data_IF_320113869744
#
_entry.id   IF_320113869744
#
_cell.length_a   1.000
_cell.length_b   1.000
_cell.length_c   1.000
_cell.angle_alpha   90.00
_cell.angle_beta   90.00
_cell.angle_gamma   90.00
#
_symmetry.space_group_name_H-M   'P 1'
#
loop_
_entity.id
_entity.type
_entity.pdbx_description
1 polymer ?
#
# COMPACT_ATOMS: atom_id res chain seq x y z
N UNK A 1 -50.11 7.80 -5.04
CA UNK A 1 -49.17 8.36 -3.77
C UNK A 1 -47.71 8.21 -4.41
N UNK A 2 -46.97 9.02 -4.46
CA UNK A 2 -45.70 9.17 -5.13
C UNK A 2 -44.61 9.54 -3.35
N UNK A 3 -43.96 8.47 -3.88
CA UNK A 3 -42.95 7.77 -2.67
C UNK A 3 -41.81 8.64 -3.31
N UNK A 4 -41.50 10.20 -2.51
CA UNK A 4 -40.54 11.26 -2.57
C UNK A 4 -39.39 10.26 -2.34
N UNK A 5 -38.08 10.21 -3.14
CA UNK A 5 -36.49 9.48 -2.73
C UNK A 5 -36.11 10.05 -1.39
N UNK A 6 -35.80 9.22 -0.40
CA UNK A 6 -35.04 10.32 0.90
C UNK A 6 -33.47 10.72 0.30
N UNK A 7 -33.87 11.95 0.55
CA UNK A 7 -32.49 12.93 0.61
C UNK A 7 -31.38 12.13 1.34
N UNK A 8 -30.52 11.34 0.57
CA UNK A 8 -29.10 10.77 1.20
C UNK A 8 -28.20 12.09 1.91
N UNK A 9 -28.31 11.83 3.13
CA UNK A 9 -27.96 12.69 4.44
C UNK A 9 -26.04 12.79 3.74
N UNK A 10 -25.84 14.31 3.33
CA UNK A 10 -24.22 14.26 2.85
C UNK A 10 -23.33 14.01 3.76
N UNK A 11 -22.93 12.77 3.29
CA UNK A 11 -22.10 12.05 4.33
C UNK A 11 -20.88 12.58 4.64
N UNK A 12 -20.94 13.29 5.84
CA UNK A 12 -19.84 14.34 6.75
C UNK A 12 -18.43 14.06 6.32
N UNK A 13 -17.91 15.39 5.59
CA UNK A 13 -16.76 15.23 4.69
C UNK A 13 -15.45 14.99 6.22
N UNK A 14 -14.75 13.83 5.62
CA UNK A 14 -13.94 13.26 6.69
C UNK A 14 -13.18 14.39 6.67
N UNK A 15 -12.48 14.72 8.11
CA UNK A 15 -11.08 15.44 8.69
C UNK A 15 -9.96 14.59 8.63
N UNK A 16 -8.96 14.70 7.67
CA UNK A 16 -8.25 13.14 7.59
C UNK A 16 -6.42 14.14 8.03
N UNK A 17 -6.20 13.36 8.96
CA UNK A 17 -5.06 13.63 9.19
C UNK A 17 -3.87 12.90 8.94
N UNK A 18 -2.72 13.46 8.93
CA UNK A 18 -1.65 12.40 7.99
C UNK A 18 -0.38 12.77 9.20
N UNK A 19 -0.21 11.22 9.60
CA UNK A 19 1.36 11.69 10.64
C UNK A 19 2.28 11.26 9.42
N UNK A 20 3.17 11.85 9.44
CA UNK A 20 4.27 12.04 8.18
C UNK A 20 3.67 11.93 7.27
N UNK A 21 4.38 12.54 5.77
CA UNK A 21 4.23 13.56 4.79
C UNK A 21 5.00 12.25 3.46
N UNK A 22 5.46 11.47 3.79
CA UNK A 22 6.38 10.33 2.86
C UNK A 22 5.35 10.37 1.67
N UNK A 23 6.53 8.96 0.76
CA UNK A 23 5.94 9.04 -0.15
C UNK A 23 4.76 8.05 -0.52
N UNK A 24 4.20 7.36 0.78
CA UNK A 24 2.68 6.45 0.65
C UNK A 24 1.78 7.76 1.70
N UNK A 25 2.48 9.11 2.18
CA UNK A 25 1.07 9.46 2.27
C UNK A 25 1.02 10.50 0.97
N UNK A 26 1.97 10.89 0.46
CA UNK A 26 1.47 11.88 -1.02
C UNK A 26 0.94 10.74 -1.88
N UNK A 27 0.89 9.74 -1.89
CA UNK A 27 0.13 8.77 -3.25
C UNK A 27 -1.54 9.28 -2.61
N UNK A 28 -1.11 9.11 -1.26
CA UNK A 28 -3.06 8.60 -0.52
C UNK A 28 -4.03 10.38 -0.45
N UNK A 29 -2.82 11.49 -0.51
CA UNK A 29 -3.51 12.86 -0.13
C UNK A 29 -3.60 12.66 -1.88
N UNK A 30 -2.64 12.87 -2.64
CA UNK A 30 -2.80 12.84 -4.40
C UNK A 30 -4.03 12.51 -5.13
N UNK A 31 -4.05 11.19 -4.50
CA UNK A 31 -5.58 10.16 -4.94
C UNK A 31 -6.32 10.73 -4.21
N UNK A 32 -6.63 11.65 -2.78
CA UNK A 32 -7.82 11.86 -2.38
C UNK A 32 -8.37 13.01 -2.96
N UNK A 33 -7.50 13.54 -3.28
CA UNK A 33 -7.70 15.21 -4.14
C UNK A 33 -7.85 15.10 -5.21
N UNK A 34 -7.72 13.95 -6.00
CA UNK A 34 -7.89 13.67 -7.22
C UNK A 34 -9.79 13.20 -7.37
N UNK A 35 -9.93 12.91 -6.32
CA UNK A 35 -11.24 12.51 -6.20
C UNK A 35 -12.46 12.99 -5.31
N UNK A 36 -11.65 14.55 -5.06
CA UNK A 36 -12.60 15.23 -4.95
C UNK A 36 -12.62 15.75 -3.18
N UNK A 37 -11.93 15.55 -2.72
CA UNK A 37 -11.31 15.76 -1.14
C UNK A 37 -10.82 17.27 -1.30
N UNK A 38 -11.75 18.16 -0.36
CA UNK A 38 -11.23 19.57 -0.54
C UNK A 38 -9.72 19.34 0.26
N UNK A 39 -8.81 19.89 0.22
CA UNK A 39 -7.59 20.22 0.96
C UNK A 39 -7.90 20.98 1.88
N UNK A 40 -8.60 21.74 2.08
CA UNK A 40 -8.60 21.93 3.62
C UNK A 40 -8.90 20.88 4.60
N UNK A 41 -9.34 19.70 4.36
CA UNK A 41 -10.13 18.81 4.94
C UNK A 41 -8.92 17.65 5.21
N UNK A 42 -7.70 18.17 4.54
CA UNK A 42 -6.29 17.33 4.80
C UNK A 42 -5.35 17.53 5.86
N UNK A 43 -5.15 17.56 6.72
CA UNK A 43 -3.64 17.99 7.34
C UNK A 43 -2.87 17.38 7.41
N UNK A 44 -1.23 16.91 7.46
CA UNK A 44 -0.09 16.36 7.54
C UNK A 44 0.73 16.63 8.33
N UNK A 45 1.13 16.34 9.39
CA UNK A 45 2.45 16.66 10.32
C UNK A 45 3.59 15.68 9.73
N UNK A 46 4.44 16.71 9.18
CA UNK A 46 5.96 16.27 8.94
C UNK A 46 6.79 17.45 9.53
N UNK A 47 7.83 16.80 10.07
CA UNK A 47 9.14 17.09 11.27
C UNK A 47 9.93 18.33 9.80
N UNK A 48 10.25 17.42 8.59
CA UNK A 48 11.36 17.68 8.14
C UNK A 48 10.39 19.29 6.70
N UNK A 49 11.19 19.86 7.07
CA UNK A 49 11.06 21.91 6.59
C UNK A 49 10.78 21.77 4.76
N UNK A 50 11.65 20.94 4.49
CA UNK A 50 12.02 21.02 2.97
C UNK A 50 10.75 19.70 2.63
N UNK A 51 10.26 19.04 3.24
CA UNK A 51 8.96 17.96 3.00
C UNK A 51 7.73 18.66 2.92
N UNK A 52 7.62 20.11 4.36
CA UNK A 52 6.65 20.67 4.66
C UNK A 52 6.08 21.28 3.20
N UNK A 53 7.26 22.06 2.34
CA UNK A 53 7.16 22.63 1.26
C UNK A 53 6.45 22.28 0.22
N UNK A 54 7.47 20.95 0.05
CA UNK A 54 6.63 20.28 -1.14
C UNK A 54 5.38 19.86 -1.04
N UNK A 55 4.68 19.66 0.28
CA UNK A 55 3.44 18.73 0.63
C UNK A 55 2.22 20.58 0.15
N UNK A 56 2.56 21.28 1.14
CA UNK A 56 2.25 22.97 0.99
C UNK A 56 1.83 23.28 -0.57
N UNK A 57 2.72 23.25 -1.62
CA UNK A 57 3.42 23.35 -2.63
C UNK A 57 2.33 22.49 -3.74
N UNK A 58 2.21 21.28 -3.51
CA UNK A 58 1.83 20.58 -4.26
C UNK A 58 0.45 19.86 -4.27
N UNK A 59 0.08 20.23 -3.17
CA UNK A 59 -1.65 19.96 -2.49
C UNK A 59 -1.85 20.84 -1.93
N UNK A 60 -1.59 22.10 -1.40
CA UNK A 60 -2.11 22.96 -0.83
C UNK A 60 -3.22 22.43 0.13
N UNK A 61 -2.20 21.40 1.05
CA UNK A 61 -3.23 21.03 2.50
C UNK A 61 -2.50 21.37 3.28
N UNK A 62 -3.31 21.65 4.87
CA UNK A 62 -2.30 22.00 5.90
C UNK A 62 -1.31 21.55 6.56
N UNK A 63 0.28 21.58 6.62
CA UNK A 63 0.92 21.25 6.98
C UNK A 63 1.64 21.82 8.31
N UNK A 64 1.94 20.74 9.65
CA UNK A 64 2.70 21.33 10.97
C UNK A 64 3.74 20.49 11.17
N UNK A 65 4.74 20.80 11.40
CA UNK A 65 5.99 20.41 11.90
C UNK A 65 5.94 19.09 12.87
N UNK A 66 4.91 19.78 14.02
CA UNK A 66 4.42 18.58 15.62
C UNK A 66 3.46 18.73 15.30
N UNK A 67 3.00 17.32 16.28
CA UNK A 67 1.65 17.31 16.60
C UNK A 67 0.99 18.57 17.70
N UNK A 68 -0.47 18.72 17.86
CA UNK A 68 -0.87 19.53 18.35
C UNK A 68 -2.56 19.79 18.59
N UNK A 69 -3.08 20.18 18.98
CA UNK A 69 -4.48 21.16 18.91
C UNK A 69 -5.19 20.76 17.83
N UNK A 70 -4.27 21.20 16.65
CA UNK A 70 -4.91 21.18 15.20
C UNK A 70 -5.68 19.83 14.59
N UNK A 71 -5.31 18.84 15.72
CA UNK A 71 -5.63 17.34 15.20
C UNK A 71 -6.89 16.89 15.70
N UNK A 72 -7.15 17.95 16.43
CA UNK A 72 -8.33 17.64 17.48
C UNK A 72 -9.50 17.32 16.39
N UNK A 73 -9.77 18.39 15.12
CA UNK A 73 -10.98 17.89 14.35
C UNK A 73 -10.72 16.64 13.66
N UNK A 74 -9.47 15.91 13.57
CA UNK A 74 -9.38 14.81 12.63
C UNK A 74 -10.73 13.62 13.09
N UNK A 75 -11.26 13.11 12.26
CA UNK A 75 -12.13 12.08 12.22
C UNK A 75 -11.51 10.87 11.58
N UNK A 76 -10.35 10.45 11.22
CA UNK A 76 -9.58 9.60 10.45
C UNK A 76 -8.04 10.38 10.77
N UNK A 77 -7.06 9.44 11.25
CA UNK A 77 -5.89 9.75 10.80
C UNK A 77 -5.28 8.18 10.63
N UNK A 78 -3.81 9.06 9.27
CA UNK A 78 -3.55 8.21 9.16
C UNK A 78 -2.16 8.22 8.92
N UNK A 79 -1.63 6.92 9.70
CA UNK A 79 -0.07 6.68 10.41
C UNK A 79 0.96 6.52 9.22
N UNK A 80 1.65 7.30 8.40
CA UNK A 80 2.14 7.28 7.26
C UNK A 80 4.17 7.50 7.90
N UNK A 81 4.51 6.83 8.80
CA UNK A 81 5.59 7.59 9.39
C UNK A 81 6.58 5.54 9.41
N UNK A 82 7.76 5.73 9.57
CA UNK A 82 8.68 4.46 9.43
C UNK A 82 8.23 4.22 10.98
N UNK A 83 8.34 2.32 11.04
CA UNK A 83 8.35 1.83 12.88
C UNK A 83 8.98 2.21 13.42
N UNK A 84 10.15 3.00 13.72
CA UNK A 84 11.12 3.49 14.86
C UNK A 84 10.88 4.56 15.31
N UNK A 85 9.64 5.21 14.66
CA UNK A 85 9.38 6.45 15.27
C UNK A 85 8.13 6.71 15.69
N UNK A 86 7.23 5.53 15.39
CA UNK A 86 5.80 4.97 15.80
C UNK A 86 5.16 5.34 17.11
N UNK A 87 6.04 4.46 17.95
CA UNK A 87 5.67 4.44 19.07
C UNK A 87 5.49 6.37 19.66
N UNK A 88 6.73 6.89 19.95
CA UNK A 88 6.87 8.18 20.38
C UNK A 88 6.06 9.01 19.17
N UNK A 89 5.68 9.18 18.53
CA UNK A 89 4.70 9.76 17.74
C UNK A 89 3.24 9.42 17.94
N UNK A 90 2.79 8.21 18.05
CA UNK A 90 1.61 7.92 18.56
C UNK A 90 1.95 8.94 20.45
N UNK A 91 2.58 8.61 21.27
CA UNK A 91 1.96 9.12 22.30
C UNK A 91 2.03 10.43 22.34
N UNK A 92 2.69 11.35 21.33
CA UNK A 92 2.86 13.08 21.30
C UNK A 92 1.36 13.53 20.90
N UNK A 93 0.97 11.92 20.05
CA UNK A 93 -0.68 12.80 19.45
C UNK A 93 -1.84 12.48 19.86
N UNK A 94 -1.85 11.14 20.99
CA UNK A 94 -2.78 10.67 21.63
C UNK A 94 -3.92 11.26 21.91
N UNK A 95 -3.36 12.04 22.67
CA UNK A 95 -4.89 13.57 23.62
C UNK A 95 -5.31 13.83 21.85
N UNK A 96 -4.64 14.43 21.01
CA UNK A 96 -5.24 14.97 20.34
C UNK A 96 -6.56 14.12 19.23
N UNK A 97 -5.62 13.08 19.05
CA UNK A 97 -6.81 11.98 18.32
C UNK A 97 -7.13 11.16 18.51
N UNK A 98 -7.31 10.32 19.85
CA UNK A 98 -8.31 9.59 20.86
C UNK A 98 -9.35 9.26 20.46
N UNK A 99 -10.41 10.03 19.65
CA UNK A 99 -11.67 9.91 19.11
C UNK A 99 -11.82 9.30 18.06
N UNK A 100 -10.38 9.85 16.94
CA UNK A 100 -10.56 9.20 15.69
C UNK A 100 -10.41 7.59 15.36
N UNK A 101 -10.65 7.36 14.23
CA UNK A 101 -10.25 5.81 13.17
C UNK A 101 -8.89 6.31 12.80
N UNK A 102 -8.19 5.35 13.39
CA UNK A 102 -6.76 5.40 12.78
C UNK A 102 -6.48 3.93 11.87
N UNK A 103 -5.59 4.31 10.63
CA UNK A 103 -5.29 3.76 9.81
C UNK A 103 -3.68 3.80 10.10
N UNK A 104 -2.88 2.65 10.11
CA UNK A 104 -1.81 2.46 10.19
C UNK A 104 -1.41 2.05 8.54
N UNK A 105 -0.36 2.43 8.06
CA UNK A 105 0.44 2.08 6.65
C UNK A 105 1.92 1.57 6.88
N UNK A 106 2.37 1.83 8.28
CA UNK A 106 3.71 1.41 8.33
C UNK A 106 3.48 -0.14 8.87
N UNK A 107 4.68 -0.65 8.05
CA UNK A 107 5.27 -2.32 8.23
C UNK A 107 5.63 -2.50 9.71
N UNK A 108 5.58 -3.79 9.51
CA UNK A 108 5.80 -4.30 11.14
C UNK A 108 5.05 -4.07 12.51
N UNK A 109 4.19 -3.54 12.87
CA UNK A 109 3.83 -2.84 13.96
C UNK A 109 2.80 -3.44 14.26
N UNK A 110 2.14 -3.84 15.21
CA UNK A 110 0.45 -4.80 15.19
C UNK A 110 -0.21 -4.34 15.82
N UNK A 111 -1.35 -4.13 15.44
CA UNK A 111 -2.65 -3.78 15.97
C UNK A 111 -2.45 -3.44 17.23
N UNK A 112 -2.49 -4.18 18.34
CA UNK A 112 -2.48 -4.19 19.48
C UNK A 112 -1.27 -3.45 20.30
N UNK A 113 -0.25 -3.07 20.02
CA UNK A 113 0.63 -2.14 20.13
C UNK A 113 0.21 -0.48 19.67
N UNK A 114 -0.49 -0.59 18.57
CA UNK A 114 -1.23 1.13 18.21
C UNK A 114 -2.20 1.03 19.07
N UNK A 115 -2.95 0.32 19.13
CA UNK A 115 -4.03 0.12 20.25
C UNK A 115 -3.72 0.57 21.86
N UNK A 116 -2.77 0.27 22.18
CA UNK A 116 -2.27 0.37 23.49
C UNK A 116 -1.47 1.74 23.35
N UNK A 117 -0.70 2.07 22.67
CA UNK A 117 0.09 3.63 22.53
C UNK A 117 -1.29 4.58 22.43
N UNK A 118 -2.26 4.74 21.48
CA UNK A 118 -3.16 5.51 20.96
C UNK A 118 -4.52 5.72 22.29
N UNK A 119 -4.69 4.37 23.17
CA UNK A 119 -5.33 4.08 23.89
C UNK A 119 -6.74 4.12 23.76
N UNK A 120 -6.99 3.38 22.18
CA UNK A 120 -7.88 3.47 21.27
C UNK A 120 -8.08 1.83 20.77
N UNK A 121 -9.47 1.08 20.80
CA UNK A 121 -9.58 -0.42 19.94
C UNK A 121 -9.82 0.27 18.30
N UNK A 122 -10.37 1.10 17.96
CA UNK A 122 -10.33 1.97 16.27
C UNK A 122 -9.07 2.05 15.43
N UNK A 123 -8.80 0.75 15.25
CA UNK A 123 -7.44 0.75 14.54
C UNK A 123 -7.47 -0.05 13.35
N UNK A 124 -7.35 -0.04 12.56
CA UNK A 124 -7.08 -0.46 10.91
C UNK A 124 -5.56 -0.65 10.55
N UNK A 125 -4.93 -1.74 10.48
CA UNK A 125 -3.36 -2.00 9.94
C UNK A 125 -4.09 -2.23 8.10
N UNK A 126 -3.18 -1.30 7.07
CA UNK A 126 -2.77 -1.41 6.02
C UNK A 126 -1.86 -1.68 5.48
N UNK A 127 -1.33 -2.69 4.22
CA UNK A 127 0.20 -3.00 3.82
C UNK A 127 -0.08 -2.86 2.30
N UNK A 128 -0.18 -1.65 1.79
CA UNK A 128 0.45 -1.09 0.64
C UNK A 128 1.46 -1.55 -0.17
N UNK A 129 1.74 -0.95 -1.73
CA UNK A 129 2.82 -0.74 -2.11
C UNK A 129 2.94 0.66 -3.02
N UNK A 130 4.10 0.35 -3.38
CA UNK A 130 4.73 1.56 -4.50
C UNK A 130 4.00 1.73 -5.40
N UNK A 131 3.28 1.00 -6.37
CA UNK A 131 2.65 1.16 -6.90
C UNK A 131 1.34 2.27 -7.19
N UNK A 132 0.52 2.22 -5.43
CA UNK A 132 0.08 3.49 -5.02
C UNK A 132 0.23 4.71 -6.05
N UNK A 133 1.56 5.02 -5.74
CA UNK A 133 1.80 6.21 -6.67
C UNK A 133 1.57 6.85 -7.99
N UNK A 134 1.48 5.76 -8.54
CA UNK A 134 0.05 6.12 -10.01
C UNK A 134 -1.43 5.35 -9.71
N UNK A 135 -1.83 5.50 -9.21
CA UNK A 135 -2.99 4.84 -8.65
C UNK A 135 -3.30 3.40 -9.12
N UNK A 136 -2.31 2.44 -9.02
CA UNK A 136 -1.98 1.31 -9.61
C UNK A 136 -1.73 0.10 -8.10
N UNK A 137 -1.58 0.61 -7.04
CA UNK A 137 -1.35 -0.02 -5.49
C UNK A 137 -2.01 -0.97 -5.61
N UNK A 138 -2.23 -2.17 -4.72
CA UNK A 138 -2.49 -3.23 -3.73
C UNK A 138 -2.34 -3.03 -2.48
N UNK A 139 -3.49 -2.86 -2.19
CA UNK A 139 -3.59 -2.91 -0.27
C UNK A 139 -3.94 -4.18 0.17
N UNK A 140 -3.39 -4.91 1.46
CA UNK A 140 -4.11 -5.36 2.37
C UNK A 140 -4.37 -4.52 3.76
N UNK A 141 -5.64 -4.59 4.36
CA UNK A 141 -6.35 -4.28 5.21
C UNK A 141 -6.76 -5.30 6.05
N UNK A 142 -6.41 -4.54 7.33
CA UNK A 142 -7.15 -6.00 8.60
C UNK A 142 -7.31 -4.91 9.97
N UNK A 143 -8.74 -4.81 10.44
CA UNK A 143 -9.46 -4.43 11.59
C UNK A 143 -9.33 -4.85 12.75
N UNK A 144 -9.10 -4.04 13.29
CA UNK A 144 -9.73 -4.51 15.31
C UNK A 144 -11.40 -4.62 15.35
N UNK A 145 -11.93 -5.41 16.46
CA UNK A 145 -13.53 -6.04 16.43
C UNK A 145 -13.97 -4.53 16.44
N UNK A 146 -13.52 -3.41 17.05
CA UNK A 146 -14.21 -2.17 17.62
C UNK A 146 -14.41 -1.40 15.68
N UNK A 147 -13.80 -1.74 15.12
CA UNK A 147 -13.90 -0.99 13.80
C UNK A 147 -15.35 -1.70 13.08
N UNK A 148 -16.41 -0.89 12.78
CA UNK A 148 -17.46 -1.44 12.21
C UNK A 148 -17.46 -0.95 10.79
N UNK A 149 -18.69 -1.56 10.22
CA UNK A 149 -19.29 -1.17 8.85
C UNK A 149 -18.56 0.34 8.14
N UNK A 150 -19.10 0.88 8.67
CA UNK A 150 -18.80 2.37 8.53
C UNK A 150 -17.56 2.98 8.52
N UNK A 151 -16.99 2.42 9.62
CA UNK A 151 -15.55 2.89 9.86
C UNK A 151 -14.82 2.20 8.23
N UNK A 152 -14.91 0.55 8.21
CA UNK A 152 -14.12 -0.06 7.40
C UNK A 152 -14.70 0.85 5.85
N UNK A 153 -15.73 1.17 5.42
CA UNK A 153 -16.26 2.04 3.89
C UNK A 153 -15.40 3.08 4.30
N UNK A 154 -15.40 4.05 5.57
CA UNK A 154 -13.94 4.88 5.08
C UNK A 154 -12.68 5.09 5.05
N UNK A 155 -12.30 3.59 5.34
CA UNK A 155 -10.72 3.39 4.61
C UNK A 155 -10.71 3.28 3.57
N UNK A 156 -11.72 2.16 2.77
CA UNK A 156 -11.85 2.28 1.57
C UNK A 156 -12.06 3.20 0.54
N UNK A 157 -12.42 4.26 1.06
CA UNK A 157 -12.65 5.60 0.42
C UNK A 157 -11.68 5.88 0.44
N UNK A 158 -10.86 5.97 1.43
CA UNK A 158 -9.12 6.67 1.48
C UNK A 158 -7.72 5.84 0.99
N UNK A 159 -8.29 4.69 0.89
CA UNK A 159 -7.17 3.57 0.31
C UNK A 159 -7.60 3.61 -1.41
N UNK A 160 -8.86 3.43 -1.69
CA UNK A 160 -9.84 3.21 -3.39
C UNK A 160 -8.90 4.10 -4.71
N UNK A 161 -8.42 5.61 -4.10
CA UNK A 161 -7.34 6.42 -4.70
C UNK A 161 -6.55 5.61 -5.08
N UNK A 162 -5.69 5.09 -4.59
CA UNK A 162 -3.98 4.57 -4.46
C UNK A 162 -4.07 2.74 -5.34
N UNK A 163 -5.28 2.27 -5.65
CA UNK A 163 -5.69 0.95 -6.22
C UNK A 163 -6.58 0.25 -6.09
N UNK A 164 -6.22 -1.02 -5.97
CA UNK A 164 -7.46 -2.44 -5.63
C UNK A 164 -6.86 -2.90 -3.82
N UNK A 165 -8.07 -3.03 -3.40
CA UNK A 165 -7.88 -3.31 -1.87
C UNK A 165 -8.42 -5.11 -1.39
N UNK A 166 -7.57 -5.41 -0.68
CA UNK A 166 -8.54 -7.23 0.37
C UNK A 166 -8.14 -6.62 1.54
N UNK A 167 -9.51 -7.01 2.52
CA UNK A 167 -9.75 -7.32 3.54
C UNK A 167 -9.20 -8.96 4.42
N UNK A 168 -8.76 -8.74 5.21
CA UNK A 168 -8.09 -10.05 5.68
C UNK A 168 -8.50 -10.27 6.89
N UNK A 169 -9.16 -11.76 7.25
CA UNK A 169 -9.48 -12.11 8.33
C UNK A 169 -8.39 -12.45 9.62
N UNK A 170 -7.66 -12.27 9.25
CA UNK A 170 -6.07 -12.40 9.98
C UNK A 170 -4.93 -11.75 10.26
N UNK A 171 -4.51 -10.59 11.17
CA UNK A 171 -3.70 -10.02 11.36
C UNK A 171 -2.00 -10.66 10.64
N UNK A 172 -1.86 -11.83 11.16
CA UNK A 172 -0.94 -12.74 11.12
C UNK A 172 -0.73 -12.31 9.67
N UNK A 173 -1.44 -12.48 8.38
CA UNK A 173 -2.16 -12.75 7.29
C UNK A 173 -1.35 -11.41 6.30
N UNK A 174 -0.79 -10.55 7.14
CA UNK A 174 -0.18 -9.12 6.96
C UNK A 174 1.54 -9.11 6.33
N UNK A 175 2.09 -10.72 7.35
CA UNK A 175 3.58 -11.12 6.79
C UNK A 175 3.35 -11.12 5.56
N UNK A 176 2.80 -12.16 5.18
CA UNK A 176 2.49 -12.50 3.95
C UNK A 176 2.05 -11.71 3.13
N UNK A 177 1.28 -10.26 3.01
CA UNK A 177 0.94 -9.78 2.29
C UNK A 177 2.53 -8.57 2.00
N UNK A 178 3.07 -8.45 3.28
CA UNK A 178 4.20 -7.71 3.43
C UNK A 178 5.23 -8.50 2.14
N UNK A 179 5.67 -9.30 1.90
CA UNK A 179 6.07 -10.47 1.29
C UNK A 179 5.54 -10.67 -0.25
N UNK A 180 4.78 -10.40 -0.19
CA UNK A 180 4.06 -10.92 -1.67
C UNK A 180 3.73 -9.53 -2.33
N UNK A 181 2.91 -8.31 -2.06
CA UNK A 181 2.64 -7.37 -2.60
C UNK A 181 3.46 -5.83 -2.23
N UNK A 182 3.77 -6.25 -0.48
CA UNK A 182 4.92 -5.40 -0.21
C UNK A 182 5.89 -4.77 -1.00
N UNK A 183 6.48 -5.95 -1.14
CA UNK A 183 8.11 -6.09 -2.05
C UNK A 183 8.01 -6.74 -2.73
N UNK A 184 6.59 -6.60 -3.30
CA UNK A 184 6.56 -7.65 -4.99
C UNK A 184 6.96 -6.37 -5.83
N UNK A 185 6.91 -4.91 -5.93
CA UNK A 185 7.68 -4.02 -7.07
C UNK A 185 9.18 -4.52 -7.01
N UNK A 186 9.49 -4.67 -6.00
CA UNK A 186 11.39 -4.68 -5.61
C UNK A 186 11.46 -5.88 -7.08
N UNK A 187 10.49 -6.84 -6.67
CA UNK A 187 10.64 -8.50 -7.58
C UNK A 187 10.66 -8.15 -8.81
N UNK A 188 9.33 -7.67 -9.70
CA UNK A 188 9.17 -6.63 -10.70
C UNK A 188 10.36 -6.43 -11.52
N UNK A 189 10.56 -5.24 -10.64
CA UNK A 189 12.27 -4.50 -10.83
C UNK A 189 12.95 -5.41 -11.45
N UNK A 190 13.70 -5.85 -10.70
CA UNK A 190 14.28 -7.10 -10.53
C UNK A 190 14.67 -7.79 -11.66
N UNK A 191 13.59 -8.46 -12.27
CA UNK A 191 13.30 -9.12 -13.72
C UNK A 191 13.18 -8.42 -14.84
N UNK A 192 12.70 -6.94 -14.63
CA UNK A 192 12.86 -6.36 -15.55
C UNK A 192 14.09 -5.60 -16.00
N UNK A 193 14.88 -5.54 -14.89
CA UNK A 193 16.63 -5.35 -15.18
C UNK A 193 17.44 -6.72 -15.49
N UNK A 194 16.66 -8.17 -15.47
CA UNK A 194 17.22 -8.75 -15.91
C UNK A 194 17.25 -9.38 -17.03
N UNK A 195 15.65 -8.80 -17.71
CA UNK A 195 15.49 -8.93 -19.00
C UNK A 195 15.79 -7.76 -19.83
N UNK A 196 16.36 -6.68 -19.42
CA UNK A 196 16.57 -5.76 -19.83
C UNK A 196 18.06 -6.10 -20.55
N UNK A 197 19.06 -6.84 -19.45
CA UNK A 197 20.49 -7.30 -19.42
C UNK A 197 20.74 -8.48 -20.77
N UNK A 198 19.50 -8.69 -20.36
CA UNK A 198 19.31 -10.07 -21.67
C UNK A 198 19.26 -9.79 -22.49
N UNK A 199 18.12 -8.71 -23.08
CA UNK A 199 18.20 -8.05 -24.47
C UNK A 199 19.46 -7.49 -24.88
N UNK A 200 20.13 -6.76 -23.98
CA UNK A 200 21.48 -6.14 -24.83
C UNK A 200 22.44 -6.84 -25.07
N UNK A 201 21.99 -7.89 -24.65
CA UNK A 201 23.12 -9.16 -24.63
C UNK A 201 23.24 -9.62 -26.03
N UNK A 202 21.42 -10.02 -26.19
CA UNK A 202 21.10 -10.24 -27.60
C UNK A 202 20.87 -9.16 -28.97
N UNK A 203 21.75 -8.17 -28.65
CA UNK A 203 22.10 -7.14 -29.72
C UNK A 203 20.65 -6.10 -29.61
N UNK A 204 19.71 -5.60 -28.58
CA UNK A 204 19.19 -4.77 -28.41
C UNK A 204 19.77 -3.80 -27.85
N UNK A 205 19.39 -2.07 -28.04
CA UNK A 205 19.25 -1.34 -27.63
C UNK A 205 18.57 -0.71 -26.23
N UNK A 206 19.81 -0.58 -25.41
CA UNK A 206 19.18 -0.39 -23.88
C UNK A 206 17.55 -0.01 -23.62
N UNK A 207 17.59 1.26 -24.65
CA UNK A 207 16.00 1.57 -25.03
C UNK A 207 14.99 0.87 -25.26
N UNK A 208 15.55 -0.03 -25.94
CA UNK A 208 14.43 -1.05 -26.61
C UNK A 208 14.30 -2.24 -26.01
N UNK A 209 15.04 -2.61 -25.31
CA UNK A 209 15.35 -3.86 -24.17
C UNK A 209 14.32 -3.41 -22.93
N UNK A 210 14.55 -2.39 -22.31
CA UNK A 210 13.30 -1.31 -21.10
C UNK A 210 12.15 -1.67 -21.89
N UNK A 211 11.76 -1.07 -23.45
CA UNK A 211 10.55 -0.95 -23.18
C UNK A 211 10.00 -2.02 -23.53
N UNK A 212 10.32 -2.87 -24.00
CA UNK A 212 10.00 -4.29 -24.08
C UNK A 212 10.37 -5.21 -23.21
N UNK A 213 10.51 -4.96 -21.96
CA UNK A 213 10.60 -5.58 -20.40
C UNK A 213 9.27 -5.17 -19.49
N UNK A 214 9.17 -3.89 -19.67
CA UNK A 214 7.95 -2.85 -19.16
C UNK A 214 6.94 -3.38 -19.94
N UNK A 215 6.25 -3.06 -21.38
CA UNK A 215 5.32 -3.59 -21.57
C UNK A 215 5.11 -5.17 -21.33
N UNK A 216 5.96 -6.23 -21.74
CA UNK A 216 5.59 -7.66 -21.25
C UNK A 216 4.82 -7.41 -19.78
N UNK A 217 5.59 -7.25 -18.92
CA UNK A 217 5.20 -7.54 -17.41
C UNK A 217 3.97 -6.40 -17.61
N UNK A 218 3.62 -5.31 -18.19
CA UNK A 218 1.95 -4.62 -17.88
C UNK A 218 1.22 -5.46 -18.81
N UNK A 219 1.55 -6.27 -19.80
CA UNK A 219 0.54 -6.69 -20.42
C UNK A 219 0.43 -8.08 -20.25
N UNK A 220 1.31 -8.92 -19.67
CA UNK A 220 1.16 -10.06 -18.94
C UNK A 220 -0.08 -10.13 -17.82
N UNK A 221 0.83 -8.95 -17.17
CA UNK A 221 -0.22 -8.58 -15.66
C UNK A 221 -1.74 -8.14 -16.23
N UNK A 222 -2.10 -7.50 -16.96
CA UNK A 222 -3.25 -6.80 -17.96
C UNK A 222 -4.67 -8.45 -18.05
N UNK A 223 -3.68 -9.11 -18.91
CA UNK A 223 -4.34 -10.56 -19.35
C UNK A 223 -4.42 -11.34 -17.81
N UNK A 224 -3.84 -11.55 -17.12
CA UNK A 224 -3.89 -12.11 -15.40
C UNK A 224 -4.78 -11.82 -14.92
N UNK A 225 -4.94 -10.59 -14.66
CA UNK A 225 -5.87 -9.78 -13.99
C UNK A 225 -7.53 -9.58 -14.65
N UNK A 226 -7.58 -9.79 -16.30
CA UNK A 226 -8.82 -9.93 -16.84
C UNK A 226 -9.09 -11.49 -17.20
N UNK A 227 -8.58 -12.78 -16.58
CA UNK A 227 -9.01 -13.97 -17.00
C UNK A 227 -9.43 -14.69 -15.48
N UNK A 228 -10.30 -15.16 -15.47
CA UNK A 228 -10.83 -16.27 -14.77
C UNK A 228 -9.86 -17.62 -14.00
N UNK A 229 -8.64 -17.65 -15.30
CA UNK A 229 -8.28 -18.71 -15.33
C UNK A 229 -6.74 -18.29 -14.71
N UNK A 230 -6.04 -19.67 -13.89
CA UNK A 230 -5.17 -19.75 -13.03
C UNK A 230 -3.71 -19.19 -14.11
N UNK A 231 -2.78 -18.65 -13.37
CA UNK A 231 -1.54 -18.28 -14.16
C UNK A 231 -0.65 -19.42 -15.18
N UNK A 232 -0.82 -20.33 -14.65
CA UNK A 232 -0.16 -22.04 -15.46
C UNK A 232 -0.92 -22.19 -16.32
N UNK A 233 -2.39 -22.13 -16.47
CA UNK A 233 -2.94 -22.33 -17.78
C UNK A 233 -2.80 -20.90 -19.03
N UNK A 234 -2.66 -20.09 -18.60
CA UNK A 234 -2.01 -18.67 -19.34
C UNK A 234 -0.59 -18.57 -19.89
N UNK A 235 0.28 -19.60 -19.15
CA UNK A 235 1.65 -19.89 -19.40
C UNK A 235 1.42 -20.76 -20.39
N UNK A 236 0.68 -21.99 -20.44
CA UNK A 236 0.27 -22.81 -21.11
C UNK A 236 -0.20 -22.70 -22.37
N UNK A 237 -0.82 -21.68 -22.49
CA UNK A 237 -1.22 -21.07 -23.67
C UNK A 237 -0.17 -20.16 -24.84
N UNK A 238 0.69 -19.73 -24.14
CA UNK A 238 1.90 -19.35 -24.69
C UNK A 238 3.00 -20.14 -24.72
N UNK A 239 2.93 -21.29 -24.01
CA UNK A 239 4.06 -22.78 -24.32
C UNK A 239 4.43 -23.07 -25.06
N UNK A 240 4.14 -23.46 -26.52
CA UNK A 240 4.12 -24.16 -27.64
C UNK A 240 5.36 -25.31 -27.62
N UNK A 241 5.03 -26.34 -27.60
CA UNK A 241 6.10 -27.75 -27.62
C UNK A 241 7.18 -27.35 -28.75
N UNK A 242 8.32 -26.98 -28.83
CA UNK A 242 9.21 -27.06 -29.22
C UNK A 242 9.80 -25.70 -29.38
N UNK A 243 8.78 -24.80 -29.34
CA UNK A 243 8.93 -23.46 -29.33
C UNK A 243 9.95 -22.50 -28.41
N UNK A 244 10.15 -21.07 -28.76
CA UNK A 244 11.15 -20.10 -27.98
C UNK A 244 10.76 -20.40 -26.51
N UNK A 245 9.33 -20.54 -26.27
CA UNK A 245 8.75 -19.95 -24.50
C UNK A 245 9.33 -21.45 -24.30
N UNK A 246 8.74 -22.29 -24.99
CA UNK A 246 9.11 -23.87 -24.22
C UNK A 246 10.54 -23.89 -24.05
N UNK A 247 11.93 -23.33 -25.12
CA UNK A 247 13.05 -23.79 -24.36
C UNK A 247 13.21 -22.97 -23.41
N UNK A 248 13.08 -21.59 -23.40
CA UNK A 248 13.19 -20.71 -22.06
C UNK A 248 12.45 -21.76 -20.72
N UNK A 249 11.29 -21.42 -20.56
CA UNK A 249 10.59 -21.99 -19.55
C UNK A 249 11.56 -23.77 -18.90
N UNK A 250 11.55 -24.52 -19.94
CA UNK A 250 12.62 -25.69 -19.66
C UNK A 250 13.91 -25.42 -18.81
N UNK A 251 13.98 -24.44 -19.38
CA UNK A 251 15.70 -23.56 -18.96
C UNK A 251 15.58 -23.30 -17.36
N UNK A 252 14.04 -22.42 -17.05
CA UNK A 252 13.80 -22.20 -15.58
C UNK A 252 13.67 -23.41 -14.82
N UNK A 253 13.07 -24.02 -15.46
CA UNK A 253 12.79 -25.33 -14.91
C UNK A 253 14.03 -26.28 -13.94
N UNK A 254 14.90 -26.66 -14.88
CA UNK A 254 15.46 -26.96 -14.92
C UNK A 254 16.66 -26.62 -13.34
N UNK A 255 16.50 -25.21 -13.62
CA UNK A 255 17.28 -24.45 -12.97
C UNK A 255 16.47 -23.85 -11.13
N UNK A 256 15.42 -25.22 -11.35
CA UNK A 256 14.82 -24.45 -10.08
C UNK A 256 14.02 -23.32 -9.56
N UNK A 257 14.13 -22.46 -10.67
CA UNK A 257 14.21 -20.84 -10.68
C UNK A 257 12.54 -20.62 -9.71
N UNK A 258 11.54 -21.11 -9.79
CA UNK A 258 10.37 -21.57 -9.25
C UNK A 258 10.39 -21.36 -7.72
N UNK A 259 11.38 -22.05 -7.72
CA UNK A 259 11.39 -22.80 -5.70
C UNK A 259 12.65 -21.84 -5.24
N UNK A 260 13.31 -21.14 -6.04
CA UNK A 260 14.32 -20.50 -5.59
C UNK A 260 13.63 -18.86 -4.84
N UNK A 261 12.56 -18.67 -6.13
CA UNK A 261 11.96 -16.97 -5.94
C UNK A 261 10.89 -17.52 -4.74
N UNK A 262 10.15 -18.61 -4.81
CA UNK A 262 9.34 -18.96 -3.61
C UNK A 262 10.48 -19.01 -2.03
N UNK A 263 11.40 -19.61 -1.96
CA UNK A 263 12.01 -19.37 -1.20
C UNK A 263 12.63 -17.77 -0.56
N UNK A 264 12.83 -16.95 -1.49
CA UNK A 264 13.35 -15.68 -1.40
C UNK A 264 12.15 -14.69 -0.97
N UNK A 265 10.68 -15.01 -1.60
CA UNK A 265 9.89 -14.24 -0.26
C UNK A 265 9.47 -15.33 1.02
N UNK A 266 9.66 -16.48 1.59
CA UNK A 266 9.79 -16.82 2.33
C UNK A 266 10.73 -16.81 3.37
N UNK A 267 11.83 -15.65 2.81
CA UNK A 267 12.59 -14.55 3.81
C UNK A 267 11.88 -14.20 3.88
N UNK A 268 11.51 -12.75 3.28
CA UNK A 268 11.18 -11.77 3.15
C UNK A 268 9.28 -11.81 4.25
N UNK A 269 8.48 -12.48 4.26
CA UNK A 269 7.68 -13.15 5.21
C UNK A 269 8.45 -12.96 6.67
N UNK A 270 9.28 -13.91 6.45
CA UNK A 270 9.85 -14.36 7.76
C UNK A 270 10.65 -12.77 8.37
N UNK A 271 11.24 -12.04 7.86
CA UNK A 271 11.84 -11.06 7.76
C UNK A 271 11.02 -9.78 8.62
N UNK A 272 9.60 -9.90 7.84
CA UNK A 272 8.13 -9.20 8.37
C UNK A 272 7.86 -9.34 9.62
N UNK A 273 7.54 -11.01 9.97
CA UNK A 273 7.39 -11.17 11.38
C UNK A 273 8.54 -11.07 12.58
N UNK A 274 9.59 -10.57 12.42
CA UNK A 274 10.49 -10.60 13.14
C UNK A 274 10.74 -8.61 13.41
N UNK A 275 10.15 -8.37 12.70
CA UNK A 275 9.48 -6.56 12.91
C UNK A 275 8.83 -6.43 13.53
N UNK A 276 7.89 -7.41 13.00
CA UNK A 276 6.46 -7.77 14.33
C UNK A 276 6.93 -7.38 15.40
N UNK A 277 8.38 -8.19 16.25
CA UNK A 277 8.29 -8.68 17.50
C UNK A 277 8.95 -7.81 17.64
N UNK A 278 10.14 -6.85 17.07
CA UNK A 278 11.19 -5.92 17.23
C UNK A 278 9.88 -4.83 17.52
N UNK A 279 9.50 -4.39 16.61
CA UNK A 279 8.78 -2.78 16.92
C UNK A 279 7.61 -3.12 17.58
N UNK A 280 6.66 -4.32 18.40
CA UNK A 280 5.76 -4.37 18.91
C UNK A 280 5.80 -4.77 20.63
N UNK A 281 7.26 -4.33 20.84
CA UNK A 281 7.48 -4.23 22.50
C UNK A 281 7.54 -2.85 23.21
N UNK A 282 6.71 -3.26 24.78
CA UNK A 282 6.76 -2.12 25.22
C UNK A 282 7.68 -1.17 25.99
#
# INVERSE_FOLDING_TARGET
>A
MATTPSAAHPASLDHIAFIGGGNMAMAMVGGLLKKGTPAANIQVVEPLAEQCVKLREKFGVLVNEVPGAHLASATLVVWAIKPQVFKEAALQSRFHVKSALHLSVAAGIRSASIAHWLGTQRVVRAMPNTPALVGKGMTALYSRDAVGVADRARIERVIKPTGSLVWLGDEKQLDAVTALSGSGPAYVFYFIEAMVQAGVSMGLSHAQAHKLAVGTFSGASALAKGSEEPAEVLRARVTSKGGTTHAAITSLEQDNVKTLFIRAMVAAKNRATEMGDEFGVD
#
